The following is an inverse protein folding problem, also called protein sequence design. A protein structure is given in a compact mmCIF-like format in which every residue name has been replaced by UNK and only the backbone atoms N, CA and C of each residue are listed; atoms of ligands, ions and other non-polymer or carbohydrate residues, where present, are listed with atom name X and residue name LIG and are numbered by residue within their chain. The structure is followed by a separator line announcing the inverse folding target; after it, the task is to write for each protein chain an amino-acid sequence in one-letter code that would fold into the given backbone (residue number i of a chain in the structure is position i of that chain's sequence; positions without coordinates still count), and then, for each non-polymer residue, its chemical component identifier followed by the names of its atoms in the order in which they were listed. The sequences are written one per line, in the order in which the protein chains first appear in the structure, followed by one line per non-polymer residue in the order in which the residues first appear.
data_IF_711008366518
#
_entry.id   IF_711008366518
#
_cell.length_a   1.000
_cell.length_b   1.000
_cell.length_c   1.000
_cell.angle_alpha   90.00
_cell.angle_beta   90.00
_cell.angle_gamma   90.00
#
_symmetry.space_group_name_H-M   'P 1'
#
loop_
_entity.id
_entity.type
_entity.pdbx_description
1 polymer ?
#
# COMPACT_ATOMS: atom_id res chain seq x y z
N UNK A 1 -2.24 -17.50 3.51
CA UNK A 1 -2.31 -16.42 2.29
C UNK A 1 -1.08 -15.59 1.74
N UNK A 2 -0.29 -15.89 2.46
CA UNK A 2 1.06 -15.68 1.86
C UNK A 2 1.73 -16.74 0.49
N UNK A 3 1.62 -17.79 0.93
CA UNK A 3 1.31 -18.68 0.11
C UNK A 3 0.32 -19.69 -1.02
N UNK A 4 -0.86 -18.24 -1.01
CA UNK A 4 -1.63 -18.74 -1.40
C UNK A 4 -2.41 -18.10 -2.50
N UNK A 5 -2.92 -18.75 -3.61
CA UNK A 5 -3.84 -18.21 -4.97
C UNK A 5 -5.33 -18.78 -4.86
N UNK A 6 -5.83 -18.32 -5.75
CA UNK A 6 -7.01 -18.34 -5.82
C UNK A 6 -7.01 -19.45 -6.70
N UNK A 7 -8.41 -19.91 -7.42
CA UNK A 7 -8.52 -21.11 -8.13
C UNK A 7 -8.52 -20.60 -10.07
N UNK A 8 -9.17 -21.05 -10.37
CA UNK A 8 -9.91 -21.01 -11.88
C UNK A 8 -10.99 -19.77 -11.54
N UNK A 9 -10.92 -18.74 -12.55
CA UNK A 9 -9.78 -18.29 -13.55
C UNK A 9 -8.38 -17.97 -13.43
N UNK A 10 -8.20 -17.14 -12.32
CA UNK A 10 -7.14 -16.49 -12.39
C UNK A 10 -5.68 -16.44 -11.66
N UNK A 11 -5.92 -17.40 -10.77
CA UNK A 11 -4.89 -18.11 -9.92
C UNK A 11 -3.77 -17.18 -9.56
N UNK A 12 -4.21 -16.12 -8.90
CA UNK A 12 -3.77 -14.76 -8.49
C UNK A 12 -3.20 -15.06 -7.04
N UNK A 13 -2.15 -14.88 -6.82
CA UNK A 13 -1.27 -14.80 -5.58
C UNK A 13 -1.64 -13.44 -5.03
N UNK A 14 -2.92 -12.66 -4.54
CA UNK A 14 -2.86 -11.42 -3.51
C UNK A 14 -1.65 -11.33 -2.71
N UNK A 15 -1.14 -11.86 -2.67
CA UNK A 15 0.39 -11.34 -1.42
C UNK A 15 1.32 -10.63 -2.29
N UNK A 16 1.44 -11.20 -3.23
CA UNK A 16 2.57 -11.25 -4.91
C UNK A 16 1.66 -9.70 -5.52
N UNK A 17 0.30 -9.91 -5.45
CA UNK A 17 0.22 -8.83 -6.46
C UNK A 17 0.11 -7.58 -5.14
N UNK A 18 -0.18 -7.55 -4.05
CA UNK A 18 -0.13 -6.46 -3.37
C UNK A 18 1.57 -5.95 -2.84
N UNK A 19 2.53 -7.07 -3.41
CA UNK A 19 3.73 -6.49 -3.39
C UNK A 19 3.91 -5.18 -5.09
N UNK A 20 3.61 -6.09 -6.26
CA UNK A 20 3.53 -5.80 -7.21
C UNK A 20 2.65 -3.85 -7.56
N UNK A 21 1.82 -4.17 -7.24
CA UNK A 21 0.90 -3.11 -6.56
C UNK A 21 1.75 -2.00 -5.52
N UNK A 22 2.07 -2.31 -4.70
CA UNK A 22 3.03 -1.17 -3.97
C UNK A 22 3.97 -0.53 -4.68
N UNK A 23 4.73 -1.32 -5.41
CA UNK A 23 5.88 -0.76 -6.40
C UNK A 23 5.59 -0.06 -7.35
N UNK A 24 4.41 -0.44 -8.23
CA UNK A 24 3.67 0.21 -9.11
C UNK A 24 3.21 1.70 -8.51
N UNK A 25 2.96 1.92 -6.98
CA UNK A 25 2.10 2.83 -6.41
C UNK A 25 3.54 3.86 -6.25
N UNK A 26 3.95 3.22 -5.98
CA UNK A 26 5.65 4.25 -5.87
C UNK A 26 6.35 4.43 -6.86
N UNK A 27 6.36 4.24 -8.22
CA UNK A 27 6.81 4.51 -9.69
C UNK A 27 5.84 5.74 -10.35
N UNK A 28 4.51 5.17 -10.23
CA UNK A 28 3.59 5.74 -10.42
C UNK A 28 3.75 7.69 -9.43
N UNK A 29 3.88 7.84 -8.40
CA UNK A 29 4.14 8.59 -7.54
C UNK A 29 5.17 9.49 -8.17
N UNK A 30 6.84 8.74 -8.08
CA UNK A 30 7.67 9.22 -8.53
C UNK A 30 7.10 9.73 -10.13
N UNK A 31 6.53 9.65 -10.90
CA UNK A 31 6.33 9.68 -12.33
C UNK A 31 6.24 11.63 -12.27
N UNK A 32 4.95 11.86 -11.01
CA UNK A 32 4.48 13.32 -10.89
C UNK A 32 5.05 14.24 -9.97
N UNK A 33 6.77 13.85 -10.16
CA UNK A 33 7.93 14.60 -9.04
C UNK A 33 8.01 15.60 -10.33
N UNK A 34 7.41 15.58 -11.56
CA UNK A 34 8.17 17.23 -11.87
C UNK A 34 6.00 18.13 -11.42
N UNK A 35 5.20 17.45 -11.11
CA UNK A 35 4.27 18.57 -10.68
C UNK A 35 3.69 18.25 -9.27
N UNK A 36 4.88 17.68 -8.33
CA UNK A 36 4.71 17.96 -6.92
C UNK A 36 6.06 17.52 -6.81
N UNK A 37 7.33 18.74 -6.42
CA UNK A 37 8.91 18.48 -6.27
C UNK A 37 9.05 17.83 -4.98
N UNK A 38 8.34 17.89 -4.19
CA UNK A 38 8.19 16.88 -2.81
C UNK A 38 8.37 15.36 -3.28
N UNK A 39 7.77 15.05 -4.37
CA UNK A 39 7.67 13.56 -4.26
C UNK A 39 9.56 12.81 -4.85
N UNK A 40 9.11 11.48 -4.56
CA UNK A 40 10.35 11.29 -4.81
C UNK A 40 11.04 9.69 -4.01
N UNK A 41 12.11 9.23 -4.79
CA UNK A 41 12.10 7.53 -4.48
C UNK A 41 12.48 7.60 -2.88
N UNK A 42 12.25 8.46 -1.89
CA UNK A 42 12.14 8.36 -0.43
C UNK A 42 10.67 9.42 0.11
N UNK A 43 10.14 9.68 -0.81
CA UNK A 43 8.85 10.70 -0.59
C UNK A 43 7.67 10.51 -1.37
N UNK A 44 6.96 9.02 -0.69
CA UNK A 44 6.09 8.92 -1.68
C UNK A 44 4.54 8.21 -0.83
N UNK A 45 3.73 8.39 -1.62
CA UNK A 45 2.28 7.64 -0.78
C UNK A 45 1.60 8.53 -0.77
N UNK A 46 0.00 8.07 -1.74
CA UNK A 46 -0.72 8.74 -1.51
C UNK A 46 -2.22 7.71 -1.43
N UNK A 47 -2.94 7.71 -0.82
CA UNK A 47 -4.25 7.10 -0.37
C UNK A 47 -5.31 8.11 -0.08
N UNK A 48 -6.46 7.18 0.01
CA UNK A 48 -7.50 8.39 0.17
C UNK A 48 -7.27 8.37 1.53
N UNK A 49 -7.80 10.07 1.43
CA UNK A 49 -7.25 10.47 2.98
C UNK A 49 -7.92 11.81 3.24
N UNK A 50 -7.95 12.64 4.37
CA UNK A 50 -8.17 14.15 4.47
C UNK A 50 -7.32 15.05 3.47
N UNK A 51 -7.33 16.26 3.38
CA UNK A 51 -6.65 17.16 2.79
C UNK A 51 -6.81 18.96 2.53
N UNK A 52 -6.04 19.48 2.73
CA UNK A 52 -6.44 21.11 2.75
C UNK A 52 -7.64 21.41 2.50
N UNK A 53 -8.34 20.77 1.63
CA UNK A 53 -10.20 21.02 1.15
C UNK A 53 -11.15 19.65 1.30
N UNK A 54 -10.74 18.74 2.63
CA UNK A 54 -11.79 17.84 2.60
C UNK A 54 -11.28 16.45 2.57
N UNK A 55 -12.09 15.57 2.10
CA UNK A 55 -11.73 14.47 2.25
C UNK A 55 -11.30 13.85 1.13
N UNK A 56 -10.78 13.48 0.17
CA UNK A 56 -10.17 13.09 -1.06
C UNK A 56 -10.23 11.89 -1.43
N UNK A 57 -10.71 10.86 -2.16
CA UNK A 57 -10.87 9.59 -3.34
C UNK A 57 -9.47 9.87 -4.13
N UNK A 58 -8.24 9.89 -3.52
CA UNK A 58 -7.36 9.46 -4.99
C UNK A 58 -6.41 8.34 -4.69
N UNK A 59 -5.16 8.39 -5.55
CA UNK A 59 -4.23 7.44 -5.84
C UNK A 59 -3.85 6.78 -7.21
N UNK A 60 -3.30 5.90 -7.54
CA UNK A 60 -2.94 4.92 -8.35
C UNK A 60 -1.77 4.39 -8.63
N UNK A 61 -1.74 3.97 -9.64
CA UNK A 61 -1.96 3.52 -11.25
C UNK A 61 -3.20 2.57 -10.93
N UNK A 62 -4.66 3.21 -12.05
CA UNK A 62 -4.76 4.71 -12.55
C UNK A 62 -4.41 5.81 -11.77
N UNK A 63 -4.18 6.67 -12.78
CA UNK A 63 -4.42 8.32 -11.47
C UNK A 63 -5.80 8.60 -11.55
N UNK A 64 -5.97 8.66 -10.09
CA UNK A 64 -7.55 8.83 -9.34
C UNK A 64 -7.27 10.25 -8.33
N UNK A 65 -8.55 10.87 -8.59
CA UNK A 65 -8.56 11.95 -7.98
C UNK A 65 -8.27 13.42 -8.02
N UNK A 66 -7.86 14.49 -7.00
CA UNK A 66 -7.46 15.51 -7.78
C UNK A 66 -5.84 15.67 -7.25
N UNK A 67 -5.00 15.23 -7.17
CA UNK A 67 -3.86 14.51 -6.64
C UNK A 67 -3.36 15.83 -6.67
N UNK A 68 -2.92 16.80 -5.55
CA UNK A 68 -2.18 18.34 -4.98
C UNK A 68 -0.99 18.01 -4.44
N UNK A 69 -0.13 16.98 -4.42
CA UNK A 69 1.32 16.55 -3.51
C UNK A 69 0.98 15.79 -2.40
N UNK A 70 -0.23 16.04 -1.33
CA UNK A 70 -0.30 14.92 -0.42
C UNK A 70 -0.01 14.33 0.07
N UNK A 71 0.91 14.13 1.02
CA UNK A 71 1.59 12.51 1.37
C UNK A 71 0.77 12.29 2.66
N UNK A 72 0.54 10.70 2.26
CA UNK A 72 -0.60 10.34 3.22
C UNK A 72 0.64 9.07 3.79
N UNK A 73 1.29 9.09 4.86
CA UNK A 73 2.26 8.24 5.85
C UNK A 73 1.58 7.01 5.49
N UNK A 74 0.07 6.71 5.69
CA UNK A 74 -0.27 5.29 5.92
C UNK A 74 -0.19 4.36 4.87
N UNK A 75 -0.42 4.81 3.77
CA UNK A 75 0.05 4.39 2.11
C UNK A 75 1.45 3.99 2.08
N UNK A 76 2.67 4.14 2.73
CA UNK A 76 3.68 3.23 2.80
C UNK A 76 3.60 2.40 4.55
N UNK A 77 2.97 2.98 5.35
CA UNK A 77 2.91 2.41 6.80
C UNK A 77 2.08 0.71 6.53
N UNK A 78 0.65 1.16 5.73
CA UNK A 78 0.05 0.04 5.79
C UNK A 78 0.64 -0.92 4.76
N UNK A 79 2.22 -0.50 3.93
CA UNK A 79 2.43 -1.08 2.73
C UNK A 79 3.69 -2.03 3.36
N UNK A 80 4.33 -1.96 4.22
CA UNK A 80 5.13 -2.26 5.28
C UNK A 80 5.15 -4.01 5.50
N UNK A 81 4.30 -5.02 5.53
CA UNK A 81 4.05 -6.08 5.61
C UNK A 81 4.46 -6.47 3.86
N UNK A 82 4.61 -5.85 2.97
CA UNK A 82 4.65 -6.57 1.54
C UNK A 82 6.23 -6.15 1.05
N UNK A 83 6.17 -4.47 1.36
CA UNK A 83 7.91 -4.42 0.69
C UNK A 83 8.59 -3.18 1.38
N UNK A 84 8.90 -4.17 2.88
CA UNK A 84 9.67 -2.83 3.70
C UNK A 84 10.76 -2.11 3.45
N UNK A 85 11.48 -2.46 2.14
CA UNK A 85 12.99 -2.23 1.29
C UNK A 85 12.54 -0.92 0.89
N UNK A 86 11.26 -0.76 0.52
CA UNK A 86 10.98 0.56 -0.26
C UNK A 86 9.88 1.55 0.63
N UNK A 87 9.46 1.21 1.57
CA UNK A 87 8.55 1.80 2.56
C UNK A 87 9.08 2.39 3.73
N UNK A 88 10.09 1.33 4.41
CA UNK A 88 10.29 2.19 5.42
C UNK A 88 11.79 3.25 5.30
N UNK A 89 12.33 3.29 4.41
CA UNK A 89 12.97 4.42 3.98
C UNK A 89 12.09 6.04 3.76
N UNK A 90 11.14 5.86 3.30
CA UNK A 90 10.16 6.95 3.01
C UNK A 90 9.50 7.26 4.49
N UNK A 91 9.16 6.52 5.46
CA UNK A 91 8.90 6.73 6.63
C UNK A 91 9.97 7.50 7.49
N UNK A 92 11.39 7.28 7.18
CA UNK A 92 11.84 7.67 8.39
C UNK A 92 12.55 9.02 7.68
N UNK A 93 12.12 8.94 6.21
CA UNK A 93 12.82 10.35 5.61
C UNK A 93 11.59 11.32 5.67
N UNK A 94 10.34 11.01 5.88
CA UNK A 94 9.27 11.99 6.85
C UNK A 94 9.66 12.47 7.76
N UNK A 95 10.04 11.72 9.19
CA UNK A 95 10.06 11.43 9.84
C UNK A 95 11.59 12.96 10.68
N UNK A 96 12.94 12.33 9.09
CA UNK A 96 14.00 13.19 9.22
C UNK A 96 13.77 14.63 8.99
N UNK A 97 12.52 14.79 8.07
CA UNK A 97 12.28 16.08 7.46
C UNK A 97 11.62 17.03 8.44
N UNK A 98 10.23 16.62 8.98
CA UNK A 98 9.23 16.59 9.23
C UNK A 98 8.89 16.80 10.48
N UNK A 99 9.38 15.54 11.58
CA UNK A 99 9.83 15.88 12.61
C UNK A 99 8.71 15.51 13.33
N UNK A 100 8.58 16.58 14.37
CA UNK A 100 7.08 16.20 16.08
C UNK A 100 6.12 16.93 15.09
N UNK A 101 6.22 17.58 14.00
CA UNK A 101 5.38 18.23 13.12
C UNK A 101 4.32 17.35 12.68
N UNK A 102 4.69 16.63 12.34
CA UNK A 102 3.97 14.78 11.25
C UNK A 102 4.22 13.63 12.46
N UNK A 103 5.01 13.84 13.36
CA UNK A 103 5.04 12.49 14.34
C UNK A 103 4.39 12.62 15.47
N UNK A 104 2.94 12.65 16.17
CA UNK A 104 2.95 12.75 17.42
C UNK A 104 2.49 12.37 18.18
N UNK A 105 1.38 11.76 19.50
CA UNK A 105 1.19 11.14 20.14
C UNK A 105 0.54 9.82 19.62
N UNK A 106 0.16 9.47 18.20
CA UNK A 106 -0.39 8.76 18.00
C UNK A 106 0.37 8.25 16.71
N UNK A 107 1.41 8.62 16.42
CA UNK A 107 2.46 8.04 15.39
C UNK A 107 2.42 8.91 14.45
N UNK A 108 2.48 8.85 13.08
CA UNK A 108 2.71 9.62 12.10
C UNK A 108 0.78 10.49 11.52
N UNK A 109 0.60 12.03 11.24
CA UNK A 109 -0.57 12.17 10.91
C UNK A 109 -1.32 11.62 9.67
N UNK A 110 -2.47 11.83 9.88
CA UNK A 110 -3.24 11.17 8.63
C UNK A 110 -2.68 11.49 7.24
N UNK A 111 -2.38 12.50 7.08
CA UNK A 111 -2.02 13.69 5.49
C UNK A 111 -1.10 14.65 5.81
N UNK A 112 -0.26 15.05 4.85
CA UNK A 112 0.30 16.61 4.96
C UNK A 112 0.89 16.78 4.25
N UNK A 113 1.00 18.13 3.25
CA UNK A 113 0.96 18.69 2.28
C UNK A 113 2.29 19.57 2.73
N UNK A 114 3.57 19.10 1.99
CA UNK A 114 4.34 19.91 2.29
C UNK A 114 4.78 22.08 1.46
N UNK A 115 4.17 21.38 0.04
CA UNK A 115 3.57 22.83 -0.61
C UNK A 115 2.31 23.50 -0.44
N UNK A 116 1.52 23.24 0.68
CA UNK A 116 0.39 23.94 0.34
C UNK A 116 0.54 25.73 0.19
N UNK A 117 -0.85 25.87 -0.14
CA UNK A 117 -0.91 27.11 -0.24
C UNK A 117 0.80 28.40 0.22
N UNK A 118 1.18 29.12 -1.05
CA UNK A 118 2.35 29.85 -0.44
C UNK A 118 3.62 29.24 0.10
N UNK A 119 3.74 28.06 -0.41
CA UNK A 119 4.57 27.07 0.15
C UNK A 119 4.52 26.58 1.25
N UNK A 120 3.81 26.69 2.41
CA UNK A 120 3.45 26.48 3.66
C UNK A 120 3.18 24.81 3.67
N UNK A 121 3.49 24.28 4.86
CA UNK A 121 3.30 22.89 5.27
C UNK A 121 1.87 23.11 5.99
N UNK A 122 1.30 22.05 5.09
CA UNK A 122 -0.10 21.88 6.03
C UNK A 122 -0.04 20.01 6.66
N UNK A 123 -0.43 19.77 7.60
CA UNK A 123 -0.71 18.92 8.51
C UNK A 123 -2.33 18.71 8.88
N UNK A 124 -2.40 17.48 8.55
CA UNK A 124 -3.91 16.81 9.13
C UNK A 124 -3.99 17.21 10.63
N UNK A 125 -4.68 17.89 11.30
CA UNK A 125 -5.27 17.61 13.12
C UNK A 125 -5.79 16.00 13.47
N UNK A 126 -6.68 15.43 12.49
CA UNK A 126 -7.09 14.23 12.69
C UNK A 126 -6.60 13.70 13.01
N UNK A 127 -7.38 12.35 13.63
CA UNK A 127 -6.54 10.96 13.38
C UNK A 127 -7.39 10.33 13.97
N UNK A 128 -7.13 9.34 11.85
CA UNK A 128 -7.66 8.88 11.49
C UNK A 128 -7.75 7.75 11.67
N UNK A 129 -8.79 6.47 12.21
CA UNK A 129 -8.48 4.94 12.64
C UNK A 129 -8.58 4.37 11.63
N UNK A 130 -8.73 4.29 10.49
CA UNK A 130 -8.11 3.35 9.37
C UNK A 130 -7.11 3.47 9.18
N UNK A 131 -6.55 4.75 9.11
CA UNK A 131 -4.95 4.93 8.73
C UNK A 131 -3.95 4.20 9.50
N UNK A 132 -3.99 5.08 10.62
CA UNK A 132 -3.28 4.55 12.04
C UNK A 132 -3.47 3.13 12.63
N UNK A 133 -4.68 2.19 11.92
CA UNK A 133 -4.81 0.96 12.55
C UNK A 133 -4.13 0.69 11.27
N UNK A 134 -4.16 0.46 10.11
CA UNK A 134 -3.54 -0.61 8.75
C UNK A 134 -1.99 -0.48 9.50
N UNK A 135 -1.23 0.84 9.46
CA UNK A 135 0.21 1.07 10.34
C UNK A 135 0.57 0.46 11.16
N UNK A 136 -0.08 0.46 11.89
CA UNK A 136 -0.05 -0.71 13.16
C UNK A 136 -0.16 -2.20 13.06
N UNK A 137 -0.90 -2.38 11.93
CA UNK A 137 -1.05 -3.82 11.92
C UNK A 137 -0.12 -4.40 10.70
N UNK A 138 0.37 -3.52 9.67
CA UNK A 138 1.12 -3.86 9.08
C UNK A 138 2.80 -3.75 9.89
N UNK A 139 2.85 -3.27 10.58
CA UNK A 139 4.31 -3.47 11.63
C UNK A 139 3.95 -4.77 12.46
N UNK A 140 3.19 -4.63 12.81
CA UNK A 140 2.64 -6.15 13.54
C UNK A 140 3.01 -7.34 12.56
N UNK A 141 2.73 -7.42 11.53
CA UNK A 141 2.93 -8.25 10.42
C UNK A 141 4.03 -8.36 9.45
N UNK A 142 4.78 -7.58 9.57
CA UNK A 142 6.41 -7.46 9.32
C UNK A 142 7.02 -7.97 10.43
N UNK A 143 6.99 -7.56 11.55
CA UNK A 143 7.71 -8.00 12.29
C UNK A 143 7.48 -9.14 12.95
N UNK A 144 6.61 -9.78 13.32
CA UNK A 144 6.33 -11.20 13.68
C UNK A 144 5.33 -12.11 12.96
N UNK A 145 4.21 -11.40 11.73
CA UNK A 145 3.34 -12.01 10.73
C UNK A 145 2.09 -12.48 11.84
N UNK A 146 1.84 -12.17 13.69
CA UNK A 146 0.66 -12.34 14.10
C UNK A 146 -0.47 -12.24 13.92
N UNK A 147 -0.87 -11.04 13.48
CA UNK A 147 -2.17 -10.12 12.97
C UNK A 147 -2.97 -11.25 11.83
N UNK A 148 -1.78 -11.85 10.53
CA UNK A 148 -2.34 -13.04 9.49
C UNK A 148 -2.38 -14.31 10.70
N UNK A 149 -1.16 -14.68 11.53
CA UNK A 149 -1.41 -16.19 12.43
C UNK A 149 -2.89 -16.45 12.55
N UNK A 150 -3.32 -15.53 13.74
CA UNK A 150 -4.27 -15.21 14.66
C UNK A 150 -5.63 -15.67 13.23
N UNK A 151 -5.55 -14.22 12.67
CA UNK A 151 -6.93 -14.58 11.66
C UNK A 151 -6.95 -16.16 11.32
N UNK A 152 -6.00 -16.77 10.73
CA UNK A 152 -5.75 -17.75 9.66
C UNK A 152 -5.83 -19.34 10.72
N UNK A 153 -5.93 -18.71 11.73
CA UNK A 153 -5.99 -19.84 13.27
C UNK A 153 -7.75 -20.38 13.45
N UNK A 154 -8.54 -19.55 12.73
CA UNK A 154 -9.89 -19.61 12.81
C UNK A 154 -9.89 -20.69 11.88
N UNK A 155 -10.96 -21.52 12.48
CA UNK A 155 -11.69 -22.95 11.55
C UNK A 155 -12.78 -22.14 10.48
N UNK A 156 -13.48 -21.19 10.84
CA UNK A 156 -14.19 -21.03 9.77
C UNK A 156 -13.49 -20.37 8.60
N UNK A 157 -12.41 -19.01 8.82
CA UNK A 157 -11.61 -18.64 7.89
C UNK A 157 -10.75 -19.49 7.21
N UNK A 158 -10.87 -20.94 7.40
CA UNK A 158 -9.88 -21.97 6.62
C UNK A 158 -11.00 -22.44 5.78
N UNK A 159 -12.56 -23.15 6.36
CA UNK A 159 -12.99 -23.23 5.27
C UNK A 159 -14.27 -22.62 4.36
N UNK A 160 -13.44 -21.06 5.08
CA UNK A 160 -14.27 -20.06 4.11
C UNK A 160 -13.42 -19.94 2.77
N UNK A 161 -11.86 -20.21 3.10
CA UNK A 161 -10.63 -19.73 1.93
C UNK A 161 -10.80 -21.66 1.13
N UNK A 162 -11.42 -22.26 1.82
CA UNK A 162 -11.11 -23.28 0.89
C UNK A 162 -12.40 -23.84 -0.41
N UNK A 163 -13.81 -23.17 0.43
CA UNK A 163 -15.01 -22.73 -0.48
C UNK A 163 -14.68 -21.95 -1.54
N UNK A 164 -14.05 -20.68 -1.32
CA UNK A 164 -14.05 -19.94 -2.12
C UNK A 164 -12.83 -20.31 -3.54
N UNK A 165 -12.21 -21.57 -2.95
CA UNK A 165 -11.52 -21.96 -3.98
C UNK A 165 -9.79 -21.52 -3.95
N UNK A 166 -9.50 -21.04 -2.81
CA UNK A 166 -7.96 -20.84 -2.09
C UNK A 166 -7.55 -22.14 -1.76
N UNK A 167 -6.01 -21.93 -3.19
CA UNK A 167 -5.42 -23.18 -3.01
C UNK A 167 -3.77 -22.90 -2.38
N UNK A 168 -2.97 -23.98 -1.72
CA UNK A 168 -1.78 -23.31 -1.74
C UNK A 168 -0.45 -23.09 -3.35
N UNK A 169 -0.38 -22.16 -3.41
CA UNK A 169 0.81 -21.65 -4.35
C UNK A 169 1.73 -22.58 -4.58
N UNK A 170 1.75 -23.45 -5.68
CA UNK A 170 3.11 -24.70 -5.76
C UNK A 170 4.06 -23.92 -6.15
N UNK A 171 5.11 -23.77 -5.11
CA UNK A 171 6.49 -23.58 -5.68
C UNK A 171 6.91 -23.93 -6.70
N UNK A 172 7.27 -23.06 -7.95
CA UNK A 172 7.82 -22.99 -9.24
C UNK A 172 7.25 -23.81 -10.45
N UNK A 173 5.87 -24.16 -10.13
CA UNK A 173 4.89 -24.80 -11.34
C UNK A 173 4.05 -23.58 -11.93
N UNK A 174 5.31 -23.25 -13.22
CA UNK A 174 4.25 -22.22 -13.87
C UNK A 174 3.29 -23.15 -14.82
N UNK A 175 2.19 -22.77 -15.09
CA UNK A 175 1.01 -23.04 -15.95
C UNK A 175 1.88 -22.29 -17.28
N UNK A 176 2.10 -23.23 -18.40
CA UNK A 176 2.41 -22.96 -19.65
C UNK A 176 1.73 -22.19 -20.45
N UNK A 177 1.81 -21.14 -20.96
CA UNK A 177 0.82 -20.80 -22.08
C UNK A 177 0.38 -21.36 -22.70
N UNK A 178 -0.82 -21.47 -23.15
CA UNK A 178 -1.65 -22.80 -23.88
C UNK A 178 -0.66 -21.84 -25.75
N UNK A 179 -0.24 -23.03 -25.79
CA UNK A 179 0.03 -22.79 -27.59
C UNK A 179 -1.60 -22.30 -28.70
N UNK A 180 -1.37 -20.84 -29.29
CA UNK A 180 -2.57 -20.85 -30.35
C UNK A 180 -2.24 -21.47 -31.57
N UNK A 181 -2.97 -22.95 -31.47
CA UNK A 181 -3.00 -23.90 -32.61
C UNK A 181 -2.81 -23.24 -33.79
N UNK A 182 -1.96 -23.40 -34.79
CA UNK A 182 -1.70 -23.00 -35.91
C UNK A 182 -2.84 -23.60 -36.86
N UNK A 183 -3.67 -23.07 -37.32
CA UNK A 183 -4.56 -23.47 -38.67
C UNK A 183 -4.35 -22.54 -39.69
N UNK A 184 -3.13 -23.20 -40.43
CA UNK A 184 -3.03 -22.73 -41.94
C UNK A 184 -4.11 -23.32 -43.20
N UNK A 185 -4.75 -22.62 -43.71
CA UNK A 185 -5.16 -23.34 -44.63
C UNK A 185 -4.34 -22.42 -45.88
#
# INVERSE_FOLDING_TARGET
FRHQQDGDPTYLNYFRNSIIATYAHRDFCISLQSRYSDYGPNMWGITVSDSPTGYVVWGGPPYAGPINGTLVPCAAAGSLMFAQEICLPVLREMQKIYGDQIYQRYGFTDAFNPNWQDRKLWVNQDVVGIDVGISLLSIENLLTGNVWRWFMRNQYIQSAMERVGFRLATPGVFLRSTKTGARRA
#
